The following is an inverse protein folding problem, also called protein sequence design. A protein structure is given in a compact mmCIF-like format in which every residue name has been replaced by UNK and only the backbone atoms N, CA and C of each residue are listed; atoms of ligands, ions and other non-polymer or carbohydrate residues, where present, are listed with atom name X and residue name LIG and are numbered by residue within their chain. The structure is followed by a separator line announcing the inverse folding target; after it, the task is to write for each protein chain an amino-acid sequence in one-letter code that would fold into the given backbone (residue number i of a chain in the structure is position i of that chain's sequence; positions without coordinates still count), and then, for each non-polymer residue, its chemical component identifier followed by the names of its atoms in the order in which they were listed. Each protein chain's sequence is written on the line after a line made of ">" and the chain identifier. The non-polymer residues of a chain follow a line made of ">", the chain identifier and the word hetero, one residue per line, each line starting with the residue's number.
data_IF_511545011543
#
_entry.id   IF_511545011543
#
_cell.length_a   1.000
_cell.length_b   1.000
_cell.length_c   1.000
_cell.angle_alpha   90.00
_cell.angle_beta   90.00
_cell.angle_gamma   90.00
#
_symmetry.space_group_name_H-M   'P 1'
#
loop_
_entity.id
_entity.type
_entity.pdbx_description
1 polymer ?
#
# COMPACT_ATOMS: atom_id res chain seq x y z
N UNK A 1 -7.76 -50.17 37.65
CA UNK A 1 -7.70 -49.63 36.57
C UNK A 1 -7.83 -48.05 36.00
N UNK A 2 -7.01 -47.37 36.18
CA UNK A 2 -7.38 -45.89 36.42
C UNK A 2 -7.61 -45.18 35.12
N UNK A 3 -8.12 -44.36 34.87
CA UNK A 3 -8.27 -44.08 33.15
C UNK A 3 -7.55 -42.50 33.06
N UNK A 4 -6.30 -42.57 32.39
CA UNK A 4 -5.68 -41.63 31.55
C UNK A 4 -6.45 -40.70 30.58
N UNK A 5 -7.00 -39.79 31.41
CA UNK A 5 -8.06 -38.58 30.45
C UNK A 5 -6.83 -37.35 30.20
N UNK A 6 -6.04 -37.86 29.05
CA UNK A 6 -5.14 -36.01 28.38
C UNK A 6 -6.50 -35.56 27.72
N UNK A 7 -7.01 -34.40 28.27
CA UNK A 7 -7.58 -33.35 27.07
C UNK A 7 -6.12 -32.79 26.35
N UNK A 8 -5.93 -33.05 25.82
CA UNK A 8 -4.96 -32.54 24.23
C UNK A 8 -6.23 -31.18 24.08
N UNK A 9 -6.13 -30.06 24.94
CA UNK A 9 -6.64 -29.07 24.62
C UNK A 9 -6.07 -28.02 23.48
N UNK A 10 -6.38 -28.05 22.18
CA UNK A 10 -5.95 -28.03 21.08
C UNK A 10 -6.55 -26.44 21.15
N UNK A 11 -5.17 -25.53 21.73
CA UNK A 11 -5.33 -24.40 20.95
C UNK A 11 -5.69 -23.59 19.70
N UNK A 12 -6.83 -23.58 19.54
CA UNK A 12 -7.24 -23.29 17.95
C UNK A 12 -6.37 -21.63 17.93
N UNK A 13 -5.54 -21.29 17.05
CA UNK A 13 -4.86 -20.00 16.91
C UNK A 13 -5.97 -19.31 16.87
N UNK A 14 -5.83 -18.06 17.72
CA UNK A 14 -6.75 -16.59 17.76
C UNK A 14 -6.08 -16.36 16.21
N UNK A 15 -7.20 -16.20 15.32
CA UNK A 15 -6.94 -15.26 14.43
C UNK A 15 -7.43 -14.35 14.23
N UNK A 16 -6.77 -13.29 13.38
CA UNK A 16 -6.73 -11.68 13.36
C UNK A 16 -7.36 -11.53 12.02
N UNK A 17 -8.24 -10.94 11.86
CA UNK A 17 -8.65 -10.63 10.12
C UNK A 17 -8.03 -8.95 10.02
N UNK A 18 -7.70 -9.02 8.48
CA UNK A 18 -7.10 -7.73 8.03
C UNK A 18 -7.37 -7.48 7.24
N UNK A 19 -8.06 -6.19 6.90
CA UNK A 19 -8.49 -5.44 5.18
C UNK A 19 -7.59 -4.26 4.88
N UNK A 20 -6.71 -4.78 4.30
CA UNK A 20 -5.59 -3.37 4.20
C UNK A 20 -5.58 -2.94 2.45
N UNK A 21 -4.86 -1.78 2.42
CA UNK A 21 -4.68 -1.11 1.51
C UNK A 21 -3.52 -1.88 0.56
N UNK A 22 -3.28 -2.12 -0.84
CA UNK A 22 -2.15 -2.82 -1.67
C UNK A 22 -0.85 -2.81 -1.03
N UNK A 23 -0.17 -1.07 -0.69
CA UNK A 23 0.96 -0.83 -0.74
C UNK A 23 1.48 -1.47 0.56
N UNK A 24 0.45 -2.08 1.42
CA UNK A 24 1.14 -2.36 2.58
C UNK A 24 1.31 -3.77 2.29
N UNK A 25 0.93 -4.69 1.74
CA UNK A 25 1.35 -6.14 1.33
C UNK A 25 2.33 -6.81 1.60
N UNK A 26 3.39 -6.34 1.16
CA UNK A 26 4.66 -6.70 1.59
C UNK A 26 5.19 -7.05 2.94
N UNK A 27 4.75 -5.45 3.90
CA UNK A 27 5.00 -5.53 4.98
C UNK A 27 4.31 -6.31 5.93
N UNK A 28 3.16 -6.08 5.45
CA UNK A 28 2.16 -7.16 6.44
C UNK A 28 2.29 -8.42 6.37
N UNK A 29 2.57 -9.25 5.15
CA UNK A 29 3.26 -10.26 4.88
C UNK A 29 4.28 -11.00 5.70
N UNK A 30 4.90 -9.52 5.94
CA UNK A 30 6.37 -10.43 6.77
C UNK A 30 5.92 -10.27 8.42
N UNK A 31 4.84 -8.78 8.48
CA UNK A 31 4.00 -9.01 10.04
C UNK A 31 3.59 -10.18 10.36
N UNK A 32 2.73 -10.76 9.55
CA UNK A 32 2.10 -11.92 9.93
C UNK A 32 2.89 -13.30 10.24
N UNK A 33 4.11 -13.32 9.65
CA UNK A 33 5.23 -14.47 9.89
C UNK A 33 5.72 -13.76 11.32
N UNK A 34 5.74 -13.08 11.16
CA UNK A 34 6.90 -12.63 12.69
C UNK A 34 5.83 -12.83 13.87
N UNK A 35 4.38 -12.47 13.92
CA UNK A 35 3.43 -12.10 14.74
C UNK A 35 3.16 -13.71 15.54
N UNK A 36 3.02 -14.47 14.62
CA UNK A 36 2.87 -16.00 14.42
C UNK A 36 3.78 -16.57 14.97
N UNK A 37 5.11 -16.31 14.53
CA UNK A 37 6.45 -16.93 15.45
C UNK A 37 6.37 -16.32 16.70
N UNK A 38 6.14 -15.02 17.08
CA UNK A 38 6.62 -14.53 18.01
C UNK A 38 5.38 -14.37 19.49
N UNK A 39 4.00 -14.68 18.75
CA UNK A 39 3.23 -14.80 20.05
C UNK A 39 1.74 -16.03 19.38
N UNK A 40 2.05 -16.80 18.34
CA UNK A 40 1.34 -17.66 18.10
C UNK A 40 -0.45 -17.04 17.38
N UNK A 41 -0.15 -15.59 17.09
CA UNK A 41 -1.14 -15.31 16.59
C UNK A 41 -0.93 -15.62 15.13
N UNK A 42 -2.55 -16.16 14.30
CA UNK A 42 -2.85 -16.02 13.30
C UNK A 42 -3.28 -14.12 12.41
N UNK A 43 -2.42 -13.91 11.19
CA UNK A 43 -3.02 -13.37 10.39
C UNK A 43 -3.80 -13.08 9.60
N UNK A 44 -4.80 -13.34 9.10
CA UNK A 44 -5.37 -13.35 7.74
C UNK A 44 -5.72 -11.92 6.95
N UNK A 45 -4.81 -11.36 6.40
CA UNK A 45 -4.57 -10.47 5.27
C UNK A 45 -5.59 -10.43 3.63
N UNK A 46 -6.29 -9.78 3.50
CA UNK A 46 -7.05 -9.52 2.37
C UNK A 46 -6.20 -7.99 1.71
N UNK A 47 -5.61 -7.95 0.68
CA UNK A 47 -4.97 -6.60 0.25
C UNK A 47 -5.86 -6.14 -1.06
N UNK A 48 -5.93 -4.66 -1.49
CA UNK A 48 -6.64 -4.04 -2.31
C UNK A 48 -6.41 -2.80 -2.33
N UNK A 49 -7.22 -1.84 -3.30
CA UNK A 49 -7.52 -1.00 -3.27
C UNK A 49 -8.21 -0.43 -1.85
N UNK A 50 -8.06 0.81 -1.63
CA UNK A 50 -8.53 1.67 -0.43
C UNK A 50 -9.67 1.22 -0.06
N UNK A 51 -10.50 1.95 -1.38
CA UNK A 51 -11.79 2.25 -1.35
C UNK A 51 -12.92 0.61 -1.71
N UNK A 52 -12.05 -0.52 -1.86
CA UNK A 52 -12.38 -1.89 -2.21
C UNK A 52 -12.26 -2.78 -0.93
N UNK A 53 -11.55 -2.46 -0.13
CA UNK A 53 -11.53 -2.69 1.19
C UNK A 53 -12.45 -1.94 2.01
N UNK A 54 -12.42 -0.66 1.99
CA UNK A 54 -13.82 -0.18 2.82
C UNK A 54 -15.18 -0.73 2.28
N UNK A 55 -15.37 -1.15 0.94
CA UNK A 55 -16.58 -1.41 0.10
C UNK A 55 -16.79 -2.94 0.88
N UNK A 56 -15.68 -3.32 1.01
CA UNK A 56 -15.87 -4.90 1.64
C UNK A 56 -16.35 -5.03 3.39
N UNK A 57 -15.70 -3.90 4.14
CA UNK A 57 -15.84 -4.00 5.35
C UNK A 57 -17.90 -3.35 5.54
N UNK A 58 -18.17 -2.31 5.15
CA UNK A 58 -19.40 -2.13 4.23
C UNK A 58 -20.24 -3.27 4.14
N UNK A 59 -20.40 -3.99 3.00
CA UNK A 59 -20.75 -5.38 2.70
C UNK A 59 -20.56 -6.16 3.81
N UNK A 60 -20.21 -5.80 4.72
CA UNK A 60 -20.39 -6.81 6.22
C UNK A 60 -19.56 -8.08 6.08
N UNK A 61 -17.97 -7.90 5.26
CA UNK A 61 -16.82 -9.17 5.12
C UNK A 61 -16.61 -8.77 6.70
N UNK A 62 -15.67 -9.89 7.43
CA UNK A 62 -15.66 -10.03 8.53
C UNK A 62 -14.20 -9.08 8.40
N UNK A 63 -14.21 -8.20 9.53
CA UNK A 63 -12.75 -7.85 9.25
C UNK A 63 -12.50 -7.20 11.16
N UNK A 64 -11.61 -7.47 11.61
CA UNK A 64 -10.72 -6.68 12.97
C UNK A 64 -9.83 -5.60 12.91
N UNK A 65 -9.51 -5.35 11.86
CA UNK A 65 -9.02 -4.19 11.51
C UNK A 65 -8.68 -3.87 10.12
N UNK A 66 -9.32 -2.59 10.02
CA UNK A 66 -8.69 -2.03 8.72
C UNK A 66 -7.41 -0.82 8.81
N UNK A 67 -6.45 -1.56 7.52
CA UNK A 67 -5.55 -0.54 7.42
C UNK A 67 -5.40 0.42 6.09
N UNK A 68 -5.68 1.59 6.20
CA UNK A 68 -5.48 1.91 5.33
C UNK A 68 -4.42 3.25 4.11
N UNK A 69 -4.48 3.54 2.88
CA UNK A 69 -3.74 3.97 2.57
C UNK A 69 -3.52 6.13 3.07
N UNK A 70 -4.30 5.86 4.03
CA UNK A 70 -4.94 7.37 4.37
C UNK A 70 -5.57 7.51 5.44
N UNK A 71 -5.94 8.67 6.23
CA UNK A 71 -5.91 9.26 7.24
C UNK A 71 -7.89 9.18 7.82
N UNK A 72 -7.97 9.54 6.33
CA UNK A 72 -9.28 10.04 6.26
C UNK A 72 -10.47 8.50 5.91
N UNK A 73 -9.79 7.62 5.30
CA UNK A 73 -10.88 6.29 4.44
C UNK A 73 -11.16 5.50 6.33
N UNK A 74 -10.43 5.45 7.06
CA UNK A 74 -10.46 4.89 8.31
C UNK A 74 -11.90 5.94 9.38
N UNK A 75 -11.83 6.77 9.01
CA UNK A 75 -12.97 7.77 9.88
C UNK A 75 -14.35 7.50 9.68
N UNK A 76 -14.17 6.48 8.44
CA UNK A 76 -16.05 5.79 7.86
C UNK A 76 -16.52 4.73 9.06
N UNK A 77 -15.46 4.20 9.70
CA UNK A 77 -15.86 3.27 10.52
C UNK A 77 -15.19 3.34 12.14
N UNK A 78 -14.74 4.48 12.35
CA UNK A 78 -14.49 5.07 13.74
C UNK A 78 -14.85 6.51 14.10
N UNK A 79 -14.59 7.06 14.78
CA UNK A 79 -14.40 8.42 14.86
C UNK A 79 -12.92 9.08 14.70
N UNK A 80 -12.86 10.33 14.28
CA UNK A 80 -11.22 10.31 13.85
C UNK A 80 -10.36 10.41 14.86
N UNK A 81 -10.40 11.00 16.08
CA UNK A 81 -9.23 10.10 17.02
C UNK A 81 -9.05 9.44 17.51
N UNK A 82 -10.22 8.01 17.05
CA UNK A 82 -9.56 6.64 17.45
C UNK A 82 -9.00 6.12 15.73
N UNK A 83 -9.03 6.83 14.78
CA UNK A 83 -7.77 6.45 14.17
C UNK A 83 -6.47 6.19 14.35
N UNK A 84 -5.81 5.31 14.18
CA UNK A 84 -4.41 4.78 14.88
C UNK A 84 -3.33 5.16 13.78
N UNK A 85 -2.51 6.19 14.00
CA UNK A 85 -1.45 6.16 12.80
C UNK A 85 -0.96 5.36 12.82
N UNK A 86 -0.42 4.61 11.37
CA UNK A 86 0.42 3.48 11.63
C UNK A 86 2.25 4.04 10.59
N UNK A 87 1.85 4.31 9.35
CA UNK A 87 3.75 4.82 8.60
C UNK A 87 3.06 6.08 7.76
N UNK A 88 4.32 6.26 6.97
CA UNK A 88 4.41 7.28 6.52
C UNK A 88 4.63 6.51 5.07
N UNK A 89 4.84 7.23 3.93
CA UNK A 89 4.76 6.74 2.30
C UNK A 89 4.77 7.68 1.54
N UNK A 90 5.77 8.46 0.48
CA UNK A 90 6.80 9.39 -0.28
C UNK A 90 6.08 8.11 -1.76
N UNK A 91 5.38 9.53 -1.84
CA UNK A 91 5.46 9.45 -3.63
C UNK A 91 6.76 9.80 -4.15
N UNK A 92 7.20 8.76 -5.33
CA UNK A 92 8.19 8.87 -6.01
C UNK A 92 7.95 8.80 -7.56
N UNK A 93 8.77 8.60 -8.31
CA UNK A 93 8.76 8.24 -9.64
C UNK A 93 9.37 7.35 -10.41
N UNK A 94 9.18 6.66 -10.95
CA UNK A 94 9.60 5.33 -11.28
C UNK A 94 9.95 5.34 -13.13
N UNK A 95 11.04 5.32 -13.52
CA UNK A 95 11.58 5.22 -15.44
C UNK A 95 12.22 4.26 -15.18
N UNK A 96 12.40 3.80 -16.60
CA UNK A 96 13.49 3.08 -17.17
C UNK A 96 14.94 3.70 -17.08
N UNK A 97 16.13 3.03 -16.48
CA UNK A 97 17.44 3.44 -16.50
C UNK A 97 17.79 4.26 -17.78
N UNK A 98 17.51 3.69 -18.48
CA UNK A 98 18.23 4.36 -19.85
C UNK A 98 17.53 5.61 -20.48
N UNK A 99 16.43 5.99 -19.79
CA UNK A 99 15.31 7.28 -19.91
C UNK A 99 16.24 8.60 -20.21
N UNK A 100 17.31 8.62 -19.18
CA UNK A 100 17.87 9.35 -19.17
C UNK A 100 17.39 10.71 -17.95
N UNK A 101 16.45 10.39 -17.43
CA UNK A 101 15.20 10.99 -16.25
C UNK A 101 15.82 11.09 -15.09
N UNK A 102 15.71 11.98 -14.41
CA UNK A 102 16.95 12.43 -13.02
C UNK A 102 15.43 13.31 -12.44
N UNK A 103 15.78 13.65 -11.08
CA UNK A 103 14.97 14.34 -10.14
C UNK A 103 14.87 15.83 -10.92
N UNK A 104 15.96 16.65 -10.98
CA UNK A 104 15.92 17.64 -11.71
C UNK A 104 15.42 17.94 -12.77
N UNK A 105 16.15 17.00 -13.99
CA UNK A 105 15.23 17.05 -15.26
C UNK A 105 13.70 17.14 -15.26
N UNK A 106 13.25 15.94 -14.39
CA UNK A 106 11.87 15.42 -14.34
C UNK A 106 10.58 16.46 -14.29
N UNK A 107 10.61 18.01 -14.19
CA UNK A 107 9.51 19.07 -14.40
C UNK A 107 9.72 19.74 -15.81
N UNK A 108 10.97 19.30 -16.37
CA UNK A 108 11.06 19.73 -18.18
C UNK A 108 10.87 18.69 -18.68
N UNK A 109 10.89 17.02 -18.07
CA UNK A 109 10.46 16.14 -18.80
C UNK A 109 8.82 16.48 -19.07
N UNK A 110 8.25 16.37 -18.19
CA UNK A 110 6.92 15.86 -17.54
C UNK A 110 6.31 17.34 -18.66
N UNK A 111 6.43 18.75 -18.80
CA UNK A 111 5.79 19.62 -19.86
C UNK A 111 6.59 19.37 -21.28
N UNK A 112 6.94 18.43 -22.04
CA UNK A 112 7.64 18.04 -23.32
C UNK A 112 6.19 17.71 -23.85
N UNK A 113 6.75 18.40 -25.33
CA UNK A 113 4.83 18.27 -25.79
C UNK A 113 4.78 17.28 -26.84
N UNK A 114 5.49 16.34 -26.16
CA UNK A 114 5.36 15.04 -27.16
C UNK A 114 4.52 14.04 -26.51
N UNK A 115 3.48 13.11 -26.45
CA UNK A 115 3.13 12.50 -25.91
C UNK A 115 3.63 11.60 -24.79
N UNK A 116 3.26 11.74 -23.72
CA UNK A 116 4.08 11.04 -22.67
C UNK A 116 2.96 9.92 -22.23
N UNK A 117 3.10 8.59 -21.79
CA UNK A 117 2.52 7.58 -20.84
C UNK A 117 2.50 7.45 -19.51
N UNK A 118 1.93 8.08 -18.41
CA UNK A 118 2.36 8.47 -17.01
C UNK A 118 1.73 6.75 -16.24
N UNK A 119 1.89 6.38 -15.98
CA UNK A 119 0.90 5.08 -14.89
C UNK A 119 0.70 5.69 -14.10
N UNK A 120 -0.35 5.57 -13.21
CA UNK A 120 -0.93 6.11 -12.14
C UNK A 120 -2.40 5.06 -11.60
N UNK A 121 -1.89 4.91 -10.09
CA UNK A 121 -3.23 4.38 -9.66
C UNK A 121 -4.23 4.83 -9.92
N UNK A 122 -5.44 4.40 -9.92
CA UNK A 122 -6.98 5.09 -9.92
C UNK A 122 -7.14 5.77 -8.66
N UNK A 123 -7.10 7.38 -9.02
CA UNK A 123 -7.32 8.25 -8.31
C UNK A 123 -8.79 8.67 -7.18
N UNK A 124 -9.80 7.78 -8.29
CA UNK A 124 -10.89 7.48 -7.29
C UNK A 124 -11.18 6.68 -6.22
N UNK A 125 -10.20 5.87 -6.20
CA UNK A 125 -9.82 4.60 -4.99
C UNK A 125 -8.56 4.32 -4.63
N UNK A 126 -7.90 4.79 -4.58
CA UNK A 126 -6.60 4.71 -4.47
C UNK A 126 -6.06 6.38 -3.75
N UNK A 127 -5.54 6.29 -2.70
CA UNK A 127 -4.82 7.47 -2.33
C UNK A 127 -3.34 7.31 -2.58
N UNK A 128 -2.89 6.50 -3.27
CA UNK A 128 -1.39 6.47 -4.73
C UNK A 128 -2.18 7.38 -5.46
N UNK A 129 -3.38 7.01 -5.97
CA UNK A 129 -3.74 7.82 -7.62
C UNK A 129 -4.01 9.37 -7.24
N UNK A 130 -4.99 9.37 -6.37
CA UNK A 130 -4.89 10.77 -6.07
C UNK A 130 -3.65 11.76 -5.53
N UNK A 131 -2.86 10.99 -4.70
CA UNK A 131 -1.72 11.86 -4.38
C UNK A 131 -0.83 12.02 -5.65
N UNK A 132 -0.52 10.91 -6.83
CA UNK A 132 -0.26 11.41 -8.03
C UNK A 132 -0.59 12.18 -8.55
N UNK A 133 -1.85 12.59 -8.85
CA UNK A 133 -2.31 13.60 -9.29
C UNK A 133 -2.43 14.76 -8.65
N UNK A 134 -2.12 15.06 -7.42
CA UNK A 134 -1.60 16.34 -6.50
C UNK A 134 -0.63 16.85 -6.78
N UNK A 135 0.93 15.91 -6.69
CA UNK A 135 1.98 15.80 -7.11
C UNK A 135 2.29 16.36 -8.44
N UNK A 136 1.76 16.14 -9.47
CA UNK A 136 1.94 15.93 -11.05
C UNK A 136 1.08 17.65 -11.33
N UNK A 137 -0.31 17.72 -10.65
CA UNK A 137 -1.04 19.07 -10.32
C UNK A 137 0.06 20.62 -10.54
N UNK A 138 1.13 20.17 -9.81
CA UNK A 138 2.32 21.21 -9.78
C UNK A 138 2.77 21.59 -10.77
N UNK A 139 3.06 21.12 -11.75
CA UNK A 139 3.68 21.25 -12.74
C UNK A 139 2.71 21.23 -14.50
N UNK A 140 1.60 20.26 -14.38
CA UNK A 140 1.18 20.29 -15.47
C UNK A 140 -0.72 20.65 -14.98
N UNK A 141 -1.14 21.29 -15.91
CA UNK A 141 -2.79 21.84 -15.89
C UNK A 141 -3.44 20.43 -15.74
N UNK A 142 -4.83 20.76 -15.47
CA UNK A 142 -5.81 19.79 -15.00
C UNK A 142 -6.22 18.93 -17.10
N UNK A 143 -6.14 19.63 -17.98
CA UNK A 143 -6.41 19.39 -19.19
C UNK A 143 -5.06 18.33 -19.69
N UNK A 144 -3.84 18.88 -19.22
CA UNK A 144 -2.70 17.85 -20.13
C UNK A 144 -2.87 16.57 -18.93
N UNK A 145 -2.74 16.78 -17.16
CA UNK A 145 -2.73 15.90 -16.38
C UNK A 145 -3.89 14.35 -17.08
N UNK A 146 -5.34 14.57 -17.54
CA UNK A 146 -5.89 13.59 -18.07
C UNK A 146 -5.40 12.94 -19.64
N UNK A 147 -4.67 13.89 -20.50
CA UNK A 147 -4.22 13.62 -21.04
C UNK A 147 -3.11 13.00 -21.61
N UNK A 148 -2.40 13.07 -20.29
CA UNK A 148 -0.46 12.03 -20.01
C UNK A 148 -0.85 10.73 -19.21
N UNK A 149 -1.75 11.21 -18.30
CA UNK A 149 -2.20 9.97 -17.25
C UNK A 149 -2.69 8.62 -17.66
N UNK A 150 -2.26 7.52 -17.31
CA UNK A 150 -2.85 6.36 -17.34
C UNK A 150 -3.20 5.39 -15.89
N UNK A 151 -4.62 4.83 -15.76
CA UNK A 151 -4.94 4.12 -14.84
C UNK A 151 -4.42 2.50 -15.14
N UNK A 152 -3.52 2.50 -14.40
CA UNK A 152 -2.87 1.42 -14.45
C UNK A 152 -3.56 0.31 -13.66
N UNK A 153 -3.83 0.40 -12.19
CA UNK A 153 -4.61 -0.50 -11.61
C UNK A 153 -5.57 0.32 -10.34
N UNK A 154 -6.72 -0.77 -10.29
CA UNK A 154 -7.21 0.01 -9.24
C UNK A 154 -9.00 -0.36 -9.72
N UNK A 155 -9.63 0.70 -8.99
CA UNK A 155 -11.08 0.58 -9.22
C UNK A 155 -11.89 -0.45 -7.50
N UNK A 156 -13.63 -0.50 -7.67
CA UNK A 156 -13.84 -1.21 -6.84
C UNK A 156 -14.19 -2.80 -6.84
N UNK A 157 -14.10 -2.88 -8.34
CA UNK A 157 -13.85 -4.67 -8.38
C UNK A 157 -13.11 -4.79 -9.05
N UNK A 158 -11.66 -4.07 -8.55
CA UNK A 158 -10.47 -4.56 -8.92
C UNK A 158 -10.21 -6.00 -8.12
N UNK A 159 -9.78 -7.18 -9.01
CA UNK A 159 -9.25 -8.10 -8.34
C UNK A 159 -8.38 -8.28 -7.29
N UNK A 160 -8.24 -8.87 -6.65
CA UNK A 160 -7.63 -9.18 -5.11
C UNK A 160 -6.46 -9.04 -5.95
N UNK A 161 -5.60 -8.21 -4.75
CA UNK A 161 -4.27 -7.46 -4.89
C UNK A 161 -3.02 -9.45 -5.15
N UNK A 162 -2.65 -9.18 -6.46
CA UNK A 162 -1.46 -10.10 -7.00
C UNK A 162 -0.32 -11.12 -5.40
N UNK A 163 -0.60 -12.58 -5.94
CA UNK A 163 0.21 -13.05 -5.07
C UNK A 163 1.62 -12.58 -4.32
N UNK A 164 2.78 -12.94 -3.64
CA UNK A 164 3.64 -12.65 -3.04
C UNK A 164 4.68 -13.15 -4.42
N UNK A 165 5.63 -12.56 -4.93
CA UNK A 165 6.56 -13.09 -6.06
C UNK A 165 5.99 -12.61 -7.56
N UNK A 166 4.60 -12.56 -7.61
CA UNK A 166 3.85 -12.01 -9.42
C UNK A 166 4.01 -10.88 -9.28
N UNK A 167 4.40 -10.71 -10.76
CA UNK A 167 4.89 -9.33 -11.18
C UNK A 167 3.72 -8.50 -11.47
N UNK A 168 3.76 -7.02 -10.98
CA UNK A 168 2.97 -6.41 -10.79
C UNK A 168 2.59 -5.29 -11.99
N UNK A 169 1.36 -5.31 -11.61
CA UNK A 169 0.52 -4.33 -12.98
C UNK A 169 1.57 -3.07 -13.24
N UNK A 170 2.07 -2.25 -12.52
CA UNK A 170 3.03 -1.27 -12.39
C UNK A 170 4.18 -1.91 -12.85
N UNK A 171 4.78 -2.72 -13.03
CA UNK A 171 6.56 -3.52 -13.58
C UNK A 171 5.89 -3.91 -15.21
N UNK A 172 4.64 -4.12 -15.30
CA UNK A 172 4.00 -4.71 -16.56
C UNK A 172 3.70 -3.25 -17.65
N UNK A 173 3.55 -2.48 -16.68
CA UNK A 173 3.32 -0.99 -17.72
C UNK A 173 4.50 -0.53 -18.16
N UNK A 174 5.57 -0.46 -16.93
CA UNK A 174 7.00 0.14 -17.65
C UNK A 174 7.31 -0.70 -18.94
N UNK A 175 7.28 -1.94 -18.59
CA UNK A 175 7.49 -3.09 -19.83
C UNK A 175 7.23 -2.91 -21.28
N UNK A 176 5.74 -2.70 -21.08
CA UNK A 176 5.19 -2.34 -22.22
C UNK A 176 5.00 -0.73 -22.76
N UNK A 177 6.34 0.00 -22.02
CA UNK A 177 6.54 1.58 -22.47
C UNK A 177 5.62 2.08 -21.99
N UNK A 178 5.42 2.19 -20.66
CA UNK A 178 4.96 4.03 -19.94
C UNK A 178 6.24 4.07 -19.89
N UNK A 179 6.38 5.40 -20.08
CA UNK A 179 7.52 6.76 -19.98
C UNK A 179 7.95 6.61 -18.44
N UNK A 180 6.75 7.03 -17.75
CA UNK A 180 6.64 7.27 -16.18
C UNK A 180 5.86 6.29 -14.99
N UNK A 181 5.75 5.77 -13.71
CA UNK A 181 5.15 5.52 -13.21
C UNK A 181 5.20 6.74 -11.75
N UNK A 182 3.85 7.50 -11.20
CA UNK A 182 4.01 8.19 -10.26
C UNK A 182 3.27 7.37 -9.17
N UNK A 183 4.29 6.78 -7.96
CA UNK A 183 3.23 5.86 -7.30
C UNK A 183 4.15 5.98 -5.74
N UNK A 184 3.43 5.39 -4.96
CA UNK A 184 4.28 5.28 -3.57
C UNK A 184 5.66 4.62 -3.28
N UNK A 185 6.75 4.91 -3.00
CA UNK A 185 7.70 4.60 -2.96
C UNK A 185 7.84 2.61 -2.23
N UNK A 186 7.20 2.20 -1.68
CA UNK A 186 7.05 0.28 -1.06
C UNK A 186 6.80 -0.10 -2.81
N UNK A 187 5.89 1.35 -3.14
CA UNK A 187 5.18 0.34 -5.19
C UNK A 187 6.56 0.38 -5.71
N UNK A 188 7.19 0.98 -6.45
CA UNK A 188 8.30 1.80 -6.29
C UNK A 188 9.79 0.73 -6.30
N UNK A 189 9.89 0.13 -5.14
CA UNK A 189 11.14 -0.18 -4.52
C UNK A 189 10.20 -2.17 -5.15
N UNK A 190 9.09 -2.57 -4.74
CA UNK A 190 8.56 -3.75 -5.62
C UNK A 190 8.97 -3.64 -6.61
N UNK A 191 8.78 -2.49 -8.25
CA UNK A 191 8.77 -2.43 -9.16
C UNK A 191 10.23 -2.86 -9.58
N UNK A 192 11.29 -2.23 -9.27
CA UNK A 192 13.14 -2.34 -9.39
C UNK A 192 13.34 -3.74 -8.43
N UNK A 193 12.53 -4.37 -7.89
CA UNK A 193 13.08 -5.85 -7.30
C UNK A 193 12.95 -6.73 -8.41
N UNK A 194 11.71 -6.23 -9.14
CA UNK A 194 10.92 -7.36 -9.70
C UNK A 194 11.59 -7.13 -11.43
N UNK A 195 12.42 -6.11 -11.67
CA UNK A 195 12.70 -5.54 -12.86
C UNK A 195 13.65 -4.41 -12.91
N UNK A 196 15.12 -5.32 -13.15
CA UNK A 196 16.04 -4.31 -12.81
C UNK A 196 16.28 -3.11 -13.86
N UNK A 197 15.43 -3.13 -15.35
CA UNK A 197 15.69 -1.69 -15.71
C UNK A 197 15.05 -1.00 -14.99
N UNK A 198 14.14 -0.91 -13.85
CA UNK A 198 13.66 0.38 -13.36
C UNK A 198 14.39 1.01 -12.46
N UNK A 199 14.20 2.42 -12.66
CA UNK A 199 15.37 3.00 -11.50
C UNK A 199 14.22 3.81 -10.76
N UNK A 200 14.46 4.23 -9.41
CA UNK A 200 13.40 5.15 -8.61
C UNK A 200 14.10 6.32 -8.96
N UNK A 201 12.65 7.32 -8.92
CA UNK A 201 13.46 9.06 -9.35
C UNK A 201 12.71 9.73 -8.09
N UNK A 202 13.76 10.64 -7.59
CA UNK A 202 13.14 11.40 -5.90
C UNK A 202 12.02 12.71 -6.89
N UNK A 203 10.88 12.85 -6.23
CA UNK A 203 10.30 14.00 -6.97
C UNK A 203 11.01 15.20 -6.00
N UNK A 204 11.27 16.13 -7.19
CA UNK A 204 11.61 17.31 -6.58
C UNK A 204 10.67 18.55 -5.83
N UNK A 205 11.31 19.38 -5.14
CA UNK A 205 10.38 20.35 -4.54
C UNK A 205 9.38 21.07 -5.92
N UNK A 206 8.37 21.45 -6.19
CA UNK A 206 6.95 21.10 -5.42
C UNK A 206 6.47 20.14 -5.41
N UNK A 207 6.97 18.77 -6.10
CA UNK A 207 6.22 17.52 -6.62
C UNK A 207 5.65 16.83 -5.27
N UNK A 208 6.82 16.72 -4.37
CA UNK A 208 6.74 15.89 -3.12
C UNK A 208 5.15 15.95 -2.21
N UNK A 209 5.02 14.80 -2.21
CA UNK A 209 3.89 13.97 -1.54
C UNK A 209 3.98 13.24 -0.95
N UNK A 210 3.53 13.32 0.67
CA UNK A 210 3.89 11.88 1.30
C UNK A 210 2.39 11.73 2.23
N UNK A 211 2.01 10.20 2.07
CA UNK A 211 1.01 9.94 2.99
C UNK A 211 1.43 9.57 4.17
N UNK A 212 0.21 9.68 4.76
CA UNK A 212 0.06 9.07 6.25
C UNK A 212 -1.27 7.53 6.18
N UNK A 213 -0.90 7.15 6.88
CA UNK A 213 -1.47 5.54 6.91
C UNK A 213 -2.19 5.71 8.02
N UNK A 214 -3.42 5.35 8.34
CA UNK A 214 -4.38 5.08 9.39
C UNK A 214 -5.17 3.52 9.55
N UNK A 215 -5.54 3.80 10.80
CA UNK A 215 -6.03 2.09 11.16
C UNK A 215 -7.41 2.71 11.69
N UNK A 216 -8.40 1.88 11.22
CA UNK A 216 -9.34 1.19 12.62
C UNK A 216 -9.36 0.25 12.90
N UNK A 217 -9.71 0.14 14.06
CA UNK A 217 -9.75 -1.43 15.05
C UNK A 217 -11.26 -1.41 15.01
N UNK A 218 -11.98 -2.56 14.81
CA UNK A 218 -12.88 -2.79 14.28
C UNK A 218 -13.47 -4.10 15.72
N UNK A 219 -12.45 -4.71 16.16
CA UNK A 219 -12.51 -5.56 17.36
C UNK A 219 -11.78 -5.33 18.17
N UNK A 220 -12.32 -5.62 19.71
CA UNK A 220 -11.64 -4.85 21.02
C UNK A 220 -11.10 -6.10 21.49
N UNK A 221 -10.95 -7.18 21.10
CA UNK A 221 -10.09 -8.77 21.59
C UNK A 221 -8.93 -8.31 21.97
N UNK A 222 -8.35 -9.51 22.72
CA UNK A 222 -6.83 -8.98 23.20
C UNK A 222 -5.74 -9.56 22.27
N UNK A 223 -6.39 -10.58 21.08
CA UNK A 223 -5.65 -11.03 20.38
C UNK A 223 -5.25 -9.87 19.62
N UNK A 224 -6.39 -8.99 19.06
CA UNK A 224 -6.17 -7.55 18.15
C UNK A 224 -5.54 -6.57 18.77
N UNK A 225 -5.65 -6.21 20.37
CA UNK A 225 -4.60 -5.35 21.25
C UNK A 225 -3.36 -6.07 21.01
N UNK A 226 -3.17 -7.02 21.44
CA UNK A 226 -1.74 -7.87 21.09
C UNK A 226 -1.12 -7.47 19.84
N UNK A 227 -2.05 -7.61 18.91
CA UNK A 227 -1.15 -7.04 17.66
C UNK A 227 -1.13 -5.82 17.71
N UNK A 228 -1.93 -4.72 17.56
CA UNK A 228 -2.12 -2.85 17.68
C UNK A 228 -0.68 -2.89 18.47
N UNK A 229 -0.41 -3.59 19.98
CA UNK A 229 1.16 -3.45 20.49
C UNK A 229 2.39 -3.66 19.60
N UNK A 230 1.92 -4.84 19.07
CA UNK A 230 3.50 -5.37 18.43
C UNK A 230 3.94 -4.48 17.00
N UNK A 231 2.32 -4.04 16.32
CA UNK A 231 3.00 -2.95 15.64
C UNK A 231 4.00 -1.97 15.82
N UNK A 232 3.59 -1.40 17.02
CA UNK A 232 4.68 -0.67 17.89
C UNK A 232 6.17 -0.73 17.81
N UNK A 233 6.57 -2.41 18.07
CA UNK A 233 7.42 -3.17 18.18
C UNK A 233 8.63 -2.32 17.43
N UNK A 234 10.17 -2.71 17.94
CA UNK A 234 11.12 -1.84 16.75
C UNK A 234 11.57 -3.06 15.88
N UNK A 235 10.65 -4.38 16.24
CA UNK A 235 11.06 -5.43 15.03
C UNK A 235 10.10 -5.10 13.52
N UNK A 236 8.77 -4.43 14.44
CA UNK A 236 7.64 -4.06 13.19
C UNK A 236 7.96 -2.99 12.54
N UNK A 237 8.60 -1.88 13.12
CA UNK A 237 9.17 -0.50 12.70
C UNK A 237 10.57 -1.03 11.41
N UNK A 238 11.16 -1.64 12.13
CA UNK A 238 11.70 -2.36 10.89
C UNK A 238 11.47 -2.88 9.51
N UNK A 239 10.92 -4.10 9.72
CA UNK A 239 9.90 -4.56 8.49
C UNK A 239 9.69 -3.34 7.74
N UNK A 240 8.52 -2.83 8.10
CA UNK A 240 8.15 -1.29 7.26
C UNK A 240 9.04 -0.66 6.64
N UNK A 241 10.09 -0.21 7.28
CA UNK A 241 11.33 0.44 6.84
C UNK A 241 11.98 -0.72 5.93
N UNK A 242 12.32 -1.57 5.93
CA UNK A 242 13.05 -2.57 4.85
C UNK A 242 11.60 -2.52 3.69
N UNK A 243 10.67 -1.93 3.46
CA UNK A 243 9.84 -1.90 2.57
C UNK A 243 9.75 -0.39 1.93
N UNK A 244 10.35 0.54 2.65
CA UNK A 244 10.06 1.84 2.15
C UNK A 244 9.14 2.72 2.95
N UNK A 245 9.25 2.20 4.11
CA UNK A 245 8.01 3.10 5.10
C UNK A 245 8.77 4.12 5.98
N UNK A 246 7.86 4.48 6.23
CA UNK A 246 8.69 6.19 7.42
C UNK A 246 7.92 5.87 8.36
#
# INVERSE_FOLDING_TARGET
>A
MLANNTNNCAVTPQTIILLAAGSLSQAFRKVADAILNDYGLSLEAEFGSTARMAKLIREGSPCDVFASADMETPQKFVASEQVVPLVRNDMVAVARRDSGINSDGLPEFLIQARPLSIGISDPCTQPCGSNALKSLSHILPPQILDEKTRVITGGLDQKKAKAAGEKSDYTTALEQGADLLIVFRTTAQKVCKQWDQAQIIELPSPMQVTSQYGMAVLNNSVAVQTFIDYLQSQKVRHIFKDYGFQ
#
